data_IF_985550367998
#
_entry.id   IF_985550367998
#
_cell.length_a   1.000
_cell.length_b   1.000
_cell.length_c   1.000
_cell.angle_alpha   90.00
_cell.angle_beta   90.00
_cell.angle_gamma   90.00
#
_symmetry.space_group_name_H-M   'P 1'
#
loop_
_entity.id
_entity.type
_entity.pdbx_description
1 polymer ?
#
# COMPACT_ATOMS: atom_id res chain seq x y z
N UNK A 1 30.58 -17.18 29.74
CA UNK A 1 29.75 -16.09 30.69
C UNK A 1 29.07 -15.66 29.12
N UNK A 2 29.34 -15.92 27.75
CA UNK A 2 29.50 -15.40 26.52
C UNK A 2 27.80 -15.74 25.95
N UNK A 3 26.97 -16.02 26.51
CA UNK A 3 25.34 -15.97 26.12
C UNK A 3 24.83 -14.74 26.41
N UNK A 4 25.10 -14.30 27.38
CA UNK A 4 25.01 -12.62 27.96
C UNK A 4 24.68 -11.66 26.65
N UNK A 5 26.21 -11.56 26.01
CA UNK A 5 25.85 -10.88 25.05
C UNK A 5 25.52 -10.79 24.28
N UNK A 6 24.64 -12.03 23.46
CA UNK A 6 24.19 -12.23 22.75
C UNK A 6 22.66 -12.01 22.90
N UNK A 7 22.36 -12.23 24.48
CA UNK A 7 20.95 -11.88 24.72
C UNK A 7 20.68 -10.07 25.04
N UNK A 8 21.81 -9.44 25.02
CA UNK A 8 21.93 -7.73 25.14
C UNK A 8 21.60 -7.34 23.99
N UNK A 9 22.46 -7.99 22.99
CA UNK A 9 22.33 -7.69 21.38
C UNK A 9 20.74 -7.85 20.77
N UNK A 10 20.24 -8.62 20.93
CA UNK A 10 19.14 -8.98 20.71
C UNK A 10 18.18 -8.28 21.56
N UNK A 11 18.32 -7.97 22.57
CA UNK A 11 17.50 -6.74 23.36
C UNK A 11 17.59 -5.46 22.69
N UNK A 12 18.65 -4.87 22.26
CA UNK A 12 19.03 -3.74 21.79
C UNK A 12 18.31 -3.87 20.37
N UNK A 13 18.89 -4.48 19.58
CA UNK A 13 18.00 -4.62 18.25
C UNK A 13 16.46 -4.59 18.13
N UNK A 14 15.70 -5.13 19.62
CA UNK A 14 14.51 -4.98 19.63
C UNK A 14 14.09 -3.46 19.74
N UNK A 15 14.55 -3.05 21.20
CA UNK A 15 14.29 -1.60 21.02
C UNK A 15 14.78 -0.74 19.46
N UNK A 16 15.38 -0.77 18.93
CA UNK A 16 15.66 -0.55 17.39
C UNK A 16 14.66 -0.47 16.45
N UNK A 17 14.04 -1.85 16.55
CA UNK A 17 13.08 -2.31 15.76
C UNK A 17 11.80 -1.41 15.86
N UNK A 18 11.37 -1.02 17.47
CA UNK A 18 10.25 -0.67 17.58
C UNK A 18 10.28 1.34 17.28
N UNK A 19 11.68 1.69 16.97
CA UNK A 19 11.97 2.96 17.13
C UNK A 19 11.73 2.84 15.27
N UNK A 20 12.41 2.05 14.60
CA UNK A 20 11.80 2.10 12.99
C UNK A 20 11.17 1.69 12.53
N UNK A 21 10.56 0.87 13.24
CA UNK A 21 9.11 -0.23 12.60
C UNK A 21 9.42 -0.97 11.12
N UNK A 22 10.55 -1.12 10.93
CA UNK A 22 11.25 -1.92 9.77
C UNK A 22 10.96 -3.27 10.54
N UNK A 23 10.55 -4.56 9.69
CA UNK A 23 10.16 -5.59 9.96
C UNK A 23 11.80 -6.87 9.91
N UNK A 24 12.61 -5.85 9.26
CA UNK A 24 14.25 -6.30 9.26
C UNK A 24 14.96 -6.45 10.52
N UNK A 25 14.59 -5.64 11.40
CA UNK A 25 15.28 -5.52 12.80
C UNK A 25 15.08 -7.04 13.85
N UNK A 26 13.70 -7.27 13.50
CA UNK A 26 13.13 -8.35 14.28
C UNK A 26 13.62 -9.78 13.62
N UNK A 27 14.10 -9.59 12.52
CA UNK A 27 14.78 -11.03 11.96
C UNK A 27 16.22 -10.95 12.22
N UNK A 28 16.80 -9.90 12.50
CA UNK A 28 18.46 -9.91 13.09
C UNK A 28 17.85 -10.33 14.31
N UNK A 29 17.08 -9.74 15.20
CA UNK A 29 16.66 -10.42 16.94
C UNK A 29 16.97 -11.99 16.63
N UNK A 30 15.92 -12.22 15.68
CA UNK A 30 15.86 -13.73 15.35
C UNK A 30 17.10 -14.64 15.57
N UNK A 31 18.64 -13.90 13.92
CA UNK A 31 19.34 -14.62 14.42
C UNK A 31 20.46 -14.79 15.62
N UNK A 32 20.17 -13.34 16.45
CA UNK A 32 21.08 -12.96 17.76
C UNK A 32 20.09 -13.99 18.91
N UNK A 33 19.54 -14.44 18.57
CA UNK A 33 18.60 -15.72 19.25
C UNK A 33 19.05 -16.72 19.29
N UNK A 34 19.69 -17.27 18.20
CA UNK A 34 19.99 -18.39 17.53
C UNK A 34 21.57 -18.97 17.98
N UNK A 35 22.78 -17.87 17.48
CA UNK A 35 23.99 -17.14 18.29
C UNK A 35 23.76 -17.36 20.24
N UNK A 36 22.93 -17.09 20.75
CA UNK A 36 22.77 -17.52 22.19
C UNK A 36 22.53 -18.52 22.42
N UNK A 37 21.85 -19.24 21.42
CA UNK A 37 21.53 -21.05 21.60
C UNK A 37 22.74 -21.70 21.37
N UNK A 38 23.37 -21.34 20.17
CA UNK A 38 24.54 -21.83 19.95
C UNK A 38 25.79 -21.52 21.57
N UNK A 39 25.66 -20.71 21.96
CA UNK A 39 26.59 -19.91 22.89
C UNK A 39 26.21 -21.27 24.05
N UNK A 40 25.00 -21.50 24.53
CA UNK A 40 24.46 -21.98 25.53
C UNK A 40 24.63 -23.32 25.27
N UNK A 41 25.02 -23.98 24.26
CA UNK A 41 25.32 -25.43 23.81
C UNK A 41 26.88 -25.88 23.61
N UNK A 42 27.55 -24.74 24.19
CA UNK A 42 28.89 -24.56 23.82
C UNK A 42 29.88 -24.97 22.97
N UNK A 43 29.24 -24.14 21.47
CA UNK A 43 29.84 -23.94 20.66
C UNK A 43 30.67 -22.67 20.76
N UNK A 44 32.15 -22.90 19.61
CA UNK A 44 32.94 -21.70 19.56
C UNK A 44 32.34 -20.53 19.24
N UNK A 45 32.95 -19.32 19.26
CA UNK A 45 32.21 -18.22 19.40
C UNK A 45 32.16 -17.66 17.91
N UNK A 46 33.34 -18.23 16.66
CA UNK A 46 32.96 -18.22 15.44
C UNK A 46 31.75 -18.85 14.58
N UNK A 47 31.46 -20.18 15.48
CA UNK A 47 29.98 -20.81 14.94
C UNK A 47 28.99 -20.39 15.47
N UNK A 48 28.95 -19.72 16.92
CA UNK A 48 27.80 -18.53 17.09
C UNK A 48 27.43 -17.70 15.99
N UNK A 49 28.77 -17.04 15.84
CA UNK A 49 28.60 -15.66 14.25
C UNK A 49 28.25 -16.58 13.28
N UNK A 50 28.86 -17.85 12.55
CA UNK A 50 28.13 -18.14 11.80
C UNK A 50 26.10 -18.46 11.97
N UNK A 51 26.12 -19.26 12.87
CA UNK A 51 25.04 -19.65 13.23
C UNK A 51 24.03 -18.40 12.87
N UNK A 52 24.26 -17.32 13.92
CA UNK A 52 23.33 -15.47 13.91
C UNK A 52 23.02 -15.29 12.76
N UNK A 53 24.52 -15.40 11.80
CA UNK A 53 24.32 -14.45 10.52
C UNK A 53 23.46 -15.83 9.29
N UNK A 54 23.67 -16.81 9.64
CA UNK A 54 22.84 -17.48 8.35
C UNK A 54 21.54 -17.88 9.06
N UNK A 55 20.69 -17.39 10.37
CA UNK A 55 19.86 -17.84 10.69
C UNK A 55 18.84 -16.00 10.30
N UNK A 56 19.77 -15.14 10.46
CA UNK A 56 19.15 -13.90 10.25
C UNK A 56 19.07 -13.75 8.71
N UNK A 57 19.69 -14.32 8.28
CA UNK A 57 19.79 -14.11 6.45
C UNK A 57 18.52 -15.05 5.58
N UNK A 58 18.61 -16.14 6.59
CA UNK A 58 17.25 -17.14 6.05
C UNK A 58 16.13 -16.34 6.24
N UNK A 59 15.80 -15.50 7.42
CA UNK A 59 14.79 -15.13 8.25
C UNK A 59 14.68 -14.09 7.47
N UNK A 60 15.11 -12.54 6.63
CA UNK A 60 15.41 -12.12 5.87
C UNK A 60 14.74 -12.61 4.31
N UNK A 61 15.10 -13.47 3.64
CA UNK A 61 15.26 -13.68 2.48
C UNK A 61 13.70 -14.94 2.39
N UNK A 62 13.16 -15.43 3.49
CA UNK A 62 11.51 -16.47 3.47
C UNK A 62 10.69 -15.35 4.39
N UNK A 63 10.60 -14.48 5.44
CA UNK A 63 9.86 -13.58 5.81
C UNK A 63 9.95 -12.11 4.66
N UNK A 64 10.52 -11.89 3.99
CA UNK A 64 10.76 -10.43 3.43
C UNK A 64 9.42 -10.53 2.25
N UNK A 65 9.23 -11.57 1.03
CA UNK A 65 8.43 -12.09 -0.02
C UNK A 65 7.13 -12.39 0.91
N UNK A 66 6.59 -12.59 2.16
CA UNK A 66 5.97 -13.12 3.17
C UNK A 66 5.51 -11.73 3.57
N UNK A 67 6.22 -10.98 4.12
CA UNK A 67 5.56 -9.23 4.89
C UNK A 67 5.43 -8.55 3.87
N UNK A 68 5.98 -9.02 2.60
CA UNK A 68 5.58 -8.07 1.12
C UNK A 68 4.23 -8.39 0.47
N UNK A 69 3.83 -9.73 0.95
CA UNK A 69 2.88 -10.27 0.29
C UNK A 69 1.62 -10.19 1.00
N UNK A 70 1.75 -9.81 2.56
CA UNK A 70 1.10 -9.65 3.45
C UNK A 70 0.64 -8.50 3.69
N UNK A 71 1.53 -7.25 3.24
CA UNK A 71 1.35 -5.96 3.24
C UNK A 71 0.78 -5.36 1.82
N UNK A 72 0.87 -6.06 0.67
CA UNK A 72 0.26 -6.31 -0.13
C UNK A 72 -1.05 -6.02 -0.17
N UNK A 73 -1.22 -6.91 0.51
CA UNK A 73 -2.81 -7.87 1.23
C UNK A 73 -3.70 -7.12 2.52
N UNK A 74 -2.62 -6.32 3.06
CA UNK A 74 -3.45 -6.12 4.15
C UNK A 74 -3.07 -4.22 4.30
N UNK A 75 -2.85 -3.25 3.06
CA UNK A 75 -3.21 -2.06 3.08
C UNK A 75 -3.96 -2.27 1.76
N UNK A 76 -5.35 -2.08 2.01
CA UNK A 76 -6.28 -1.88 1.00
C UNK A 76 -5.51 -0.31 1.07
N UNK A 77 -5.03 -0.37 -0.65
CA UNK A 77 -4.70 0.54 -1.40
C UNK A 77 -5.60 1.97 -1.11
N UNK A 78 -4.83 2.99 -0.80
CA UNK A 78 -5.92 4.05 -0.77
C UNK A 78 -6.47 4.54 -2.17
N UNK A 79 -6.66 3.48 -3.02
CA UNK A 79 -7.26 3.50 -4.11
C UNK A 79 -8.75 2.88 -4.29
N UNK A 80 -8.88 1.95 -2.66
CA UNK A 80 -10.18 1.37 -2.67
C UNK A 80 -11.26 2.07 -2.47
N UNK A 81 -11.54 3.02 -2.20
CA UNK A 81 -12.44 4.46 -2.57
C UNK A 81 -12.79 4.33 -3.90
N UNK A 82 -11.44 5.31 -4.21
CA UNK A 82 -11.54 5.61 -5.91
C UNK A 82 -12.42 4.64 -7.02
N UNK A 83 -11.36 2.90 -6.58
CA UNK A 83 -11.66 1.74 -7.60
C UNK A 83 -13.39 1.53 -7.29
N UNK A 84 -13.62 1.74 -6.35
CA UNK A 84 -15.03 1.28 -6.05
C UNK A 84 -16.14 2.32 -6.40
N UNK A 85 -15.85 3.38 -6.82
CA UNK A 85 -16.79 4.30 -7.23
C UNK A 85 -16.51 3.89 -8.99
N UNK A 86 -16.00 4.00 -9.57
CA UNK A 86 -16.30 2.92 -11.07
C UNK A 86 -17.32 2.43 -11.21
N UNK A 87 -18.06 2.82 -11.85
CA UNK A 87 -19.19 2.18 -12.83
C UNK A 87 -20.47 2.83 -11.89
N UNK A 88 -20.23 4.18 -10.28
CA UNK A 88 -21.33 4.43 -9.73
C UNK A 88 -21.55 5.53 -10.86
N UNK A 89 -22.95 6.36 -10.18
CA UNK A 89 -23.65 7.36 -11.16
C UNK A 89 -23.11 8.23 -9.89
N UNK A 90 -22.87 9.79 -10.37
CA UNK A 90 -22.40 10.98 -9.84
C UNK A 90 -23.37 12.15 -10.25
N UNK A 91 -23.35 13.23 -9.88
CA UNK A 91 -23.90 14.29 -10.09
C UNK A 91 -23.33 15.50 -9.98
N UNK A 92 -23.74 16.43 -11.52
CA UNK A 92 -22.47 17.43 -11.42
C UNK A 92 -22.94 18.34 -10.65
N UNK A 93 -21.76 18.87 -9.91
CA UNK A 93 -21.83 20.26 -8.85
C UNK A 93 -21.83 21.52 -9.78
N UNK A 94 -20.79 21.40 -10.50
CA UNK A 94 -19.97 22.26 -11.09
C UNK A 94 -19.74 21.61 -12.77
N UNK A 95 -20.07 22.65 -13.50
CA UNK A 95 -19.99 22.39 -15.13
C UNK A 95 -18.73 21.29 -15.37
N UNK A 96 -19.41 20.27 -16.40
CA UNK A 96 -18.11 19.36 -16.09
C UNK A 96 -17.96 19.83 -18.14
N UNK A 97 -16.75 20.49 -18.21
CA UNK A 97 -16.20 21.11 -19.71
C UNK A 97 -15.31 20.40 -20.25
N UNK A 98 -14.44 20.83 -21.18
CA UNK A 98 -13.12 20.39 -21.81
C UNK A 98 -11.94 21.32 -20.57
N UNK A 99 -12.14 22.07 -20.02
CA UNK A 99 -11.35 22.19 -18.65
C UNK A 99 -11.40 21.78 -17.61
N UNK A 100 -12.41 20.58 -17.33
CA UNK A 100 -12.76 20.23 -16.37
C UNK A 100 -13.77 20.50 -15.05
N UNK A 101 -14.27 20.25 -14.60
CA UNK A 101 -15.59 20.19 -13.58
C UNK A 101 -15.45 19.25 -12.27
N UNK A 102 -17.18 19.54 -11.49
CA UNK A 102 -17.05 18.47 -10.18
C UNK A 102 -18.36 17.66 -9.84
N UNK A 103 -18.15 16.64 -9.54
CA UNK A 103 -19.07 16.04 -9.53
C UNK A 103 -19.42 15.17 -7.88
N UNK A 104 -20.71 15.37 -7.23
CA UNK A 104 -20.71 14.71 -6.07
C UNK A 104 -21.04 13.45 -6.26
N UNK A 105 -19.84 12.55 -5.68
CA UNK A 105 -19.90 11.21 -5.74
C UNK A 105 -19.88 10.67 -4.09
N UNK A 106 -21.29 10.10 -3.97
CA UNK A 106 -21.36 9.22 -2.63
C UNK A 106 -21.30 10.36 -1.57
N UNK A 107 -21.73 11.13 -1.93
CA UNK A 107 -21.85 12.15 -0.45
C UNK A 107 -20.88 13.07 -0.79
N UNK A 108 -19.21 12.87 -1.45
CA UNK A 108 -18.40 13.74 -1.63
C UNK A 108 -17.95 15.07 -2.52
N UNK A 109 -17.54 15.29 -2.94
CA UNK A 109 -17.44 16.27 -4.01
C UNK A 109 -15.62 16.29 -4.72
N UNK A 110 -15.96 15.32 -5.80
CA UNK A 110 -14.67 15.36 -6.81
C UNK A 110 -14.52 16.23 -7.58
N UNK A 111 -13.06 16.33 -8.30
CA UNK A 111 -12.85 16.58 -9.31
C UNK A 111 -13.38 16.02 -10.55
N UNK A 112 -13.86 16.22 -11.81
CA UNK A 112 -14.14 15.59 -12.94
C UNK A 112 -13.67 16.16 -14.35
N UNK A 113 -13.64 15.73 -15.08
CA UNK A 113 -12.85 15.40 -16.51
C UNK A 113 -13.96 14.13 -17.40
N UNK A 114 -14.24 14.58 -18.69
CA UNK A 114 -14.76 13.94 -19.43
C UNK A 114 -14.22 12.54 -20.14
N UNK A 115 -14.27 11.65 -20.32
CA UNK A 115 -13.53 10.64 -20.55
C UNK A 115 -12.36 10.69 -21.98
N UNK A 116 -13.35 12.09 -22.83
CA UNK A 116 -12.60 12.07 -24.28
C UNK A 116 -10.87 13.48 -23.60
N UNK A 117 -11.12 13.24 -22.42
CA UNK A 117 -10.02 13.92 -21.70
C UNK A 117 -10.19 16.07 -22.59
N UNK A 118 -11.63 15.78 -22.73
CA UNK A 118 -11.79 17.49 -23.08
C UNK A 118 -11.36 17.96 -24.54
N UNK A 119 -11.27 17.02 -25.86
CA UNK A 119 -11.21 17.43 -26.86
C UNK A 119 -12.09 18.43 -27.56
N UNK A 120 -11.55 19.29 -28.60
CA UNK A 120 -12.31 20.40 -28.59
C UNK A 120 -13.59 19.42 -29.36
N UNK A 121 -14.76 19.99 -28.49
CA UNK A 121 -16.26 19.57 -29.08
C UNK A 121 -16.69 18.70 -28.44
N UNK A 122 -16.09 18.45 -27.32
CA UNK A 122 -16.37 17.69 -26.11
C UNK A 122 -18.14 17.78 -25.41
N UNK A 123 -19.05 16.99 -25.30
CA UNK A 123 -20.18 17.52 -24.36
C UNK A 123 -20.27 18.43 -23.32
N UNK A 124 -20.48 19.30 -23.24
CA UNK A 124 -20.83 20.03 -21.67
C UNK A 124 -21.55 19.40 -20.90
N UNK A 125 -21.69 18.97 -19.49
CA UNK A 125 -22.17 18.63 -18.85
C UNK A 125 -22.54 19.25 -17.98
N UNK A 126 -23.92 20.17 -17.66
CA UNK A 126 -24.54 20.97 -16.74
C UNK A 126 -24.77 20.58 -15.62
N UNK A 127 -24.66 21.59 -14.70
CA UNK A 127 -24.90 21.34 -13.42
C UNK A 127 -26.13 20.59 -12.81
N UNK A 128 -26.45 19.89 -12.06
CA UNK A 128 -27.62 18.72 -12.03
C UNK A 128 -27.56 17.62 -12.64
N UNK A 129 -27.04 17.57 -13.86
CA UNK A 129 -27.13 15.95 -14.90
C UNK A 129 -26.18 14.86 -14.06
N UNK A 130 -26.71 13.94 -14.24
CA UNK A 130 -26.12 12.40 -14.01
C UNK A 130 -25.81 12.11 -14.67
N UNK A 131 -24.50 11.97 -14.09
CA UNK A 131 -22.85 11.07 -14.96
C UNK A 131 -22.63 9.91 -14.19
N UNK A 132 -22.02 8.93 -15.07
CA UNK A 132 -21.49 7.46 -15.06
C UNK A 132 -19.63 7.84 -14.85
N UNK A 133 -19.30 7.49 -13.41
CA UNK A 133 -17.80 6.81 -13.67
C UNK A 133 -16.84 6.34 -14.29
N UNK A 134 -16.67 6.48 -15.61
CA UNK A 134 -15.99 5.49 -16.32
C UNK A 134 -14.27 5.13 -15.64
N UNK A 135 -13.66 5.92 -14.94
CA UNK A 135 -12.44 5.22 -14.50
C UNK A 135 -12.45 6.44 -13.35
N UNK A 136 -11.02 6.22 -12.95
CA UNK A 136 -10.40 7.33 -11.55
C UNK A 136 -8.83 7.69 -12.36
N UNK A 137 -9.08 8.97 -12.39
CA UNK A 137 -7.35 9.05 -12.33
C UNK A 137 -7.00 9.95 -10.95
N UNK A 138 -6.51 9.58 -10.24
CA UNK A 138 -6.28 9.94 -8.83
C UNK A 138 -6.90 10.18 -8.10
N UNK A 139 -7.00 11.98 -8.15
CA UNK A 139 -8.26 12.60 -7.44
C UNK A 139 -9.75 13.43 -8.22
N UNK A 140 -9.13 12.81 -9.97
CA UNK A 140 -10.23 12.93 -10.74
C UNK A 140 -10.95 11.98 -11.12
N UNK A 141 -11.77 12.28 -11.28
CA UNK A 141 -13.51 11.33 -11.54
C UNK A 141 -13.65 11.54 -13.20
N UNK A 142 -13.33 10.17 -13.98
CA UNK A 142 -13.36 10.50 -15.35
C UNK A 142 -15.27 9.94 -15.53
N UNK A 143 -15.47 10.72 -15.92
CA UNK A 143 -17.44 10.50 -16.39
C UNK A 143 -17.59 10.99 -18.27
N UNK A 144 -18.77 10.03 -18.09
CA UNK A 144 -19.91 10.22 -19.31
C UNK A 144 -20.74 10.07 -18.56
N UNK A 145 -21.86 11.22 -19.67
CA UNK A 145 -23.36 11.15 -19.59
C UNK A 145 -23.75 9.52 -19.32
N UNK A 146 -24.56 9.52 -18.38
CA UNK A 146 -25.86 8.51 -18.39
C UNK A 146 -26.86 8.54 -19.64
N UNK A 147 -26.16 6.69 -20.63
CA UNK A 147 -26.83 6.99 -21.69
C UNK A 147 -25.94 6.75 -23.34
N UNK A 148 -24.51 7.19 -22.84
CA UNK A 148 -24.08 6.35 -23.52
C UNK A 148 -23.49 5.23 -24.11
N UNK A 149 -23.78 4.30 -23.01
CA UNK A 149 -23.53 3.19 -23.03
C UNK A 149 -24.96 1.64 -23.18
N UNK A 150 -25.47 1.78 -24.42
CA UNK A 150 -26.07 0.53 -24.80
C UNK A 150 -26.10 0.62 -25.84
N UNK A 151 -25.55 -1.05 -26.27
CA UNK A 151 -25.73 -1.69 -27.90
C UNK A 151 -24.00 -1.75 -28.19
N UNK A 152 -23.65 -2.78 -28.01
CA UNK A 152 -22.98 -3.99 -28.65
C UNK A 152 -23.15 -5.23 -28.13
#
# INVERSE_FOLDING_TARGET
>A
MDWLWWVGAAFALGIVEIIVLDVVVLMLIGGALAGALAAALGAPVWLQVVVACVTSALLVVTLRPWVLRQLKRRVPLTETNAAAQVGRRAIVVAEVSETGGRVKLTGEVWTARLEDDGRPGSPVLAVGSEVEVVRIDGATAVVAPVGATSTA
#
